data_IF_369892738686
#
_entry.id   IF_369892738686
#
_cell.length_a   1.000
_cell.length_b   1.000
_cell.length_c   1.000
_cell.angle_alpha   90.00
_cell.angle_beta   90.00
_cell.angle_gamma   90.00
#
_symmetry.space_group_name_H-M   'P 1'
#
loop_
_entity.id
_entity.type
_entity.pdbx_description
1 polymer ?
#
# COMPACT_ATOMS: atom_id res chain seq x y z
N UNK A 1 8.07 -62.85 13.29
CA UNK A 1 7.43 -62.00 12.82
C UNK A 1 6.48 -61.19 13.13
N UNK A 2 7.34 -60.07 13.54
CA UNK A 2 6.88 -58.95 14.85
C UNK A 2 6.72 -57.72 14.04
N UNK A 3 5.43 -57.49 13.84
CA UNK A 3 4.58 -56.04 13.45
C UNK A 3 4.92 -55.07 14.34
N UNK A 4 5.58 -54.03 13.81
CA UNK A 4 5.88 -52.82 14.70
C UNK A 4 4.35 -51.60 14.01
N UNK A 5 3.86 -51.68 15.42
CA UNK A 5 2.54 -50.44 15.49
C UNK A 5 3.19 -49.26 15.39
N UNK A 6 3.58 -48.07 14.24
CA UNK A 6 3.73 -46.96 14.58
C UNK A 6 2.86 -46.28 15.32
N UNK A 7 2.96 -45.86 16.60
CA UNK A 7 2.21 -44.67 17.42
C UNK A 7 2.15 -43.39 16.97
N UNK A 8 1.31 -43.29 15.75
CA UNK A 8 0.82 -41.96 15.34
C UNK A 8 0.83 -40.20 16.99
N UNK A 9 2.09 -39.84 17.24
CA UNK A 9 1.72 -38.74 18.14
C UNK A 9 1.24 -37.81 17.21
N UNK A 10 0.00 -37.75 17.80
CA UNK A 10 -0.86 -36.68 17.42
C UNK A 10 -1.05 -35.46 18.47
N UNK A 11 -0.14 -34.75 18.35
CA UNK A 11 0.33 -33.67 18.92
C UNK A 11 -1.19 -32.84 19.07
N UNK A 12 -1.44 -32.72 20.92
CA UNK A 12 -2.94 -32.13 20.41
C UNK A 12 -3.07 -30.63 19.96
N UNK A 13 -3.41 -30.42 19.04
CA UNK A 13 -4.25 -29.28 18.84
C UNK A 13 -4.59 -28.37 19.93
N UNK A 14 -3.49 -27.27 20.44
CA UNK A 14 -4.05 -26.29 21.08
C UNK A 14 -5.57 -25.54 20.65
N UNK A 15 -6.76 -25.55 20.56
CA UNK A 15 -8.06 -25.39 20.54
C UNK A 15 -7.95 -24.05 20.24
N UNK A 16 -8.06 -23.81 18.98
CA UNK A 16 -8.02 -21.91 18.64
C UNK A 16 -9.27 -21.15 19.40
N UNK A 17 -8.81 -20.40 19.97
CA UNK A 17 -10.01 -19.09 21.03
C UNK A 17 -10.96 -19.08 19.94
N UNK A 18 -12.25 -19.39 20.20
CA UNK A 18 -13.39 -19.03 19.57
C UNK A 18 -13.71 -17.06 19.37
N UNK A 19 -13.71 -16.52 18.93
CA UNK A 19 -14.23 -15.21 18.34
C UNK A 19 -14.25 -14.67 19.78
N UNK A 20 -15.74 -14.95 20.47
CA UNK A 20 -16.07 -14.26 21.95
C UNK A 20 -14.73 -14.06 22.84
N UNK A 21 -13.70 -15.45 22.85
CA UNK A 21 -12.74 -15.47 23.78
C UNK A 21 -11.73 -14.45 23.02
N UNK A 22 -11.50 -14.14 21.68
CA UNK A 22 -10.86 -13.05 21.25
C UNK A 22 -11.24 -11.79 21.91
N UNK A 23 -12.41 -11.45 21.64
CA UNK A 23 -13.10 -10.48 22.31
C UNK A 23 -13.05 -9.73 23.80
N UNK A 24 -13.26 -11.43 24.57
CA UNK A 24 -12.98 -11.02 25.72
C UNK A 24 -11.44 -10.78 26.87
N UNK A 25 -10.68 -11.21 25.86
CA UNK A 25 -9.65 -11.23 25.86
C UNK A 25 -8.72 -10.21 25.60
N UNK A 26 -9.36 -9.70 24.67
CA UNK A 26 -8.90 -8.14 23.78
C UNK A 26 -9.49 -7.22 25.29
N UNK A 27 -10.55 -6.99 25.67
CA UNK A 27 -11.04 -6.24 26.55
C UNK A 27 -9.95 -5.64 27.20
N UNK A 28 -9.63 -4.18 27.32
CA UNK A 28 -8.75 -3.20 28.07
C UNK A 28 -7.46 -3.43 28.02
N UNK A 29 -6.73 -4.70 27.05
CA UNK A 29 -5.86 -4.04 25.74
C UNK A 29 -5.49 -2.92 25.54
N UNK A 30 -4.13 -2.63 25.63
CA UNK A 30 -3.39 -0.99 24.69
C UNK A 30 -2.83 -2.05 23.13
N UNK A 31 -3.13 -1.66 22.19
CA UNK A 31 -2.54 -2.08 21.27
C UNK A 31 -2.27 -0.83 20.75
N UNK A 32 -0.55 -1.25 20.37
CA UNK A 32 0.58 -0.23 19.81
C UNK A 32 0.55 -0.81 18.36
N UNK A 33 0.09 0.21 17.04
CA UNK A 33 -0.13 -0.04 15.86
C UNK A 33 1.06 1.09 15.16
N UNK A 34 1.91 0.59 14.88
CA UNK A 34 3.44 1.08 14.04
C UNK A 34 2.48 1.22 12.71
N UNK A 35 2.51 2.65 11.99
CA UNK A 35 2.20 2.68 10.70
C UNK A 35 3.05 4.26 10.35
N UNK A 36 3.06 4.35 9.02
CA UNK A 36 3.57 5.28 8.22
C UNK A 36 3.05 6.45 8.53
N UNK A 37 3.17 7.87 9.15
CA UNK A 37 2.55 8.67 9.27
C UNK A 37 2.88 9.72 8.77
N UNK A 38 3.10 9.71 7.35
CA UNK A 38 3.44 10.90 6.69
C UNK A 38 2.24 11.72 5.83
N UNK A 39 0.96 10.98 5.84
CA UNK A 39 -0.45 11.49 5.28
C UNK A 39 -1.21 12.57 6.44
N UNK A 40 -1.60 13.44 6.55
CA UNK A 40 -2.14 14.13 7.53
C UNK A 40 -3.77 13.38 7.65
N UNK A 41 -4.75 13.32 6.18
CA UNK A 41 -6.00 12.31 6.66
C UNK A 41 -6.07 11.04 6.64
N UNK A 42 -5.08 9.85 6.40
CA UNK A 42 -5.15 8.94 7.55
C UNK A 42 -4.95 8.64 8.68
N UNK A 43 -3.83 10.07 9.71
CA UNK A 43 -3.79 10.04 10.91
C UNK A 43 -4.99 10.73 11.35
N UNK A 44 -5.52 11.42 10.54
CA UNK A 44 -6.92 12.05 11.28
C UNK A 44 -8.27 10.67 11.09
N UNK A 45 -8.30 9.75 9.90
CA UNK A 45 -9.13 8.85 9.61
C UNK A 45 -8.98 7.78 11.51
N UNK A 46 -7.40 7.54 11.53
CA UNK A 46 -7.11 6.49 12.50
C UNK A 46 -7.22 7.25 13.73
N UNK A 47 -6.71 8.38 13.98
CA UNK A 47 -7.00 9.22 15.35
C UNK A 47 -8.28 9.85 15.81
N UNK A 48 -9.10 10.21 14.81
CA UNK A 48 -10.46 10.47 15.26
C UNK A 48 -11.55 9.62 14.72
N UNK A 49 -11.36 8.81 14.61
CA UNK A 49 -12.11 7.77 14.16
C UNK A 49 -12.12 6.12 14.56
N UNK A 50 -11.33 5.84 14.07
CA UNK A 50 -10.29 4.34 14.44
C UNK A 50 -10.30 4.04 16.17
N UNK A 51 -9.90 4.87 16.45
CA UNK A 51 -9.05 5.07 17.85
C UNK A 51 -10.32 4.79 18.84
N UNK A 52 -11.17 6.23 19.05
CA UNK A 52 -11.92 5.96 19.76
C UNK A 52 -13.81 5.37 19.22
N UNK A 53 -13.43 5.11 17.99
CA UNK A 53 -14.66 3.65 17.82
C UNK A 53 -14.47 2.50 18.33
N UNK A 54 -13.09 2.01 18.11
CA UNK A 54 -12.83 0.68 18.55
C UNK A 54 -12.71 0.60 20.34
N UNK A 55 -12.10 1.96 20.66
CA UNK A 55 -12.15 1.76 22.33
C UNK A 55 -13.85 1.76 22.76
N UNK A 56 -14.81 2.87 22.33
CA UNK A 56 -15.90 2.06 22.27
C UNK A 56 -16.86 1.15 22.27
N UNK A 57 -16.43 0.31 20.99
CA UNK A 57 -17.01 -0.91 20.75
C UNK A 57 -16.79 -1.88 21.57
N UNK A 58 -15.37 -2.25 21.59
CA UNK A 58 -15.06 -2.86 21.66
C UNK A 58 -13.87 -3.05 23.23
N UNK A 59 -13.60 -2.02 23.92
CA UNK A 59 -12.83 -1.73 25.04
C UNK A 59 -11.50 -2.07 24.93
N UNK A 60 -10.35 -1.78 23.93
CA UNK A 60 -9.51 -1.85 23.44
C UNK A 60 -9.25 -0.46 23.15
N UNK A 61 -7.77 -0.31 23.74
CA UNK A 61 -7.59 1.17 23.78
C UNK A 61 -6.21 0.98 22.24
N UNK A 62 -6.62 1.94 21.56
CA UNK A 62 -5.69 1.52 20.51
C UNK A 62 -4.74 2.83 19.94
N UNK A 63 -3.30 2.89 19.95
CA UNK A 63 -2.39 4.07 20.00
C UNK A 63 -1.52 3.97 18.36
N UNK A 64 -1.95 4.92 17.71
CA UNK A 64 -1.12 5.00 16.86
C UNK A 64 0.25 5.39 17.02
N UNK A 65 0.98 4.72 16.65
CA UNK A 65 2.68 5.13 16.68
C UNK A 65 3.13 5.16 15.11
N UNK A 66 3.52 6.66 14.58
CA UNK A 66 3.77 7.22 13.40
C UNK A 66 5.50 6.71 13.34
N UNK A 67 5.82 6.36 12.48
CA UNK A 67 6.81 6.24 11.56
C UNK A 67 7.17 6.80 10.21
N UNK A 68 8.35 6.97 10.38
CA UNK A 68 9.11 7.39 8.73
C UNK A 68 9.16 6.09 7.92
N UNK A 69 10.04 5.21 8.13
CA UNK A 69 9.69 3.58 7.54
C UNK A 69 9.33 2.39 8.06
N UNK A 70 8.67 1.60 7.63
CA UNK A 70 7.96 0.61 8.02
C UNK A 70 9.71 -0.53 8.70
N UNK A 71 10.25 -0.36 7.99
CA UNK A 71 11.86 -1.29 7.91
C UNK A 71 12.22 -1.13 9.06
N UNK A 72 12.04 0.07 9.79
CA UNK A 72 12.63 0.08 11.07
C UNK A 72 12.16 -0.48 12.02
N UNK A 73 10.78 -0.46 12.09
CA UNK A 73 10.28 -1.03 12.94
C UNK A 73 10.01 -3.30 12.75
N UNK A 74 10.66 -3.24 11.44
CA UNK A 74 11.00 -5.12 11.30
C UNK A 74 12.66 -4.73 11.79
N UNK A 75 13.45 -4.05 11.51
CA UNK A 75 14.58 -4.47 12.35
C UNK A 75 14.52 -4.78 13.70
N UNK A 76 13.44 -3.65 14.52
CA UNK A 76 13.53 -3.81 16.24
C UNK A 76 13.19 -5.39 16.27
N UNK A 77 11.75 -5.49 15.46
CA UNK A 77 11.47 -7.45 15.70
C UNK A 77 12.04 -8.31 15.82
N UNK A 78 13.26 -7.94 14.38
CA UNK A 78 14.00 -8.91 14.54
C UNK A 78 15.09 -8.97 15.40
N UNK A 79 15.60 -8.05 16.08
CA UNK A 79 16.47 -7.77 17.37
C UNK A 79 15.52 -8.79 18.25
N UNK A 80 14.23 -8.06 18.66
CA UNK A 80 13.70 -9.17 19.56
C UNK A 80 13.68 -10.61 19.55
N UNK A 81 14.10 -10.52 18.34
CA UNK A 81 13.46 -12.67 17.92
C UNK A 81 14.97 -12.46 18.18
N UNK A 82 15.62 -12.12 17.79
CA UNK A 82 17.43 -12.85 18.44
C UNK A 82 17.60 -12.60 19.75
N UNK A 83 17.04 -11.39 20.47
CA UNK A 83 17.16 -11.74 22.03
C UNK A 83 16.55 -12.70 22.86
N UNK A 84 15.33 -13.56 21.94
CA UNK A 84 14.90 -14.73 22.69
C UNK A 84 13.44 -13.97 23.07
N UNK A 85 13.29 -12.83 22.78
CA UNK A 85 12.00 -12.22 23.29
C UNK A 85 10.78 -12.34 22.56
N UNK A 86 10.21 -13.91 22.85
CA UNK A 86 8.91 -14.71 22.44
C UNK A 86 8.04 -13.89 22.66
N UNK A 87 7.43 -13.31 23.43
CA UNK A 87 6.46 -12.84 24.21
C UNK A 87 6.45 -11.07 24.97
N UNK A 88 5.39 -10.18 24.54
CA UNK A 88 5.73 -9.57 25.51
C UNK A 88 6.43 -8.14 24.37
N UNK A 89 6.31 -8.40 22.93
CA UNK A 89 7.06 -7.11 21.93
C UNK A 89 6.19 -5.70 22.27
N UNK A 90 6.87 -4.83 21.83
CA UNK A 90 6.36 -3.59 21.88
C UNK A 90 5.17 -3.11 20.72
N UNK A 91 5.38 -4.15 20.07
CA UNK A 91 5.06 -3.96 18.69
C UNK A 91 3.68 -4.90 18.77
N UNK A 92 2.45 -3.84 18.55
CA UNK A 92 1.47 -5.08 18.13
C UNK A 92 0.87 -5.43 16.97
N UNK A 93 0.21 -4.49 16.28
CA UNK A 93 -0.16 -4.40 14.82
C UNK A 93 0.95 -3.34 13.89
N UNK A 94 1.33 -3.53 12.76
CA UNK A 94 1.82 -2.67 11.97
C UNK A 94 1.20 -2.67 10.86
N UNK A 95 1.09 -1.68 10.22
CA UNK A 95 0.72 -1.47 8.20
C UNK A 95 1.81 -1.74 8.02
N UNK A 96 1.89 -2.90 7.03
CA UNK A 96 3.18 -3.73 6.10
C UNK A 96 2.65 -4.22 4.69
N UNK A 97 3.44 -3.74 3.80
CA UNK A 97 3.58 -4.48 2.45
C UNK A 97 4.74 -4.57 1.95
N UNK A 98 4.43 -5.63 1.05
CA UNK A 98 5.99 -5.56 0.03
C UNK A 98 7.47 -6.54 0.47
N UNK A 99 8.16 -5.90 0.55
CA UNK A 99 9.27 -6.32 0.76
C UNK A 99 9.34 -6.54 2.04
N UNK A 100 8.76 -5.64 3.19
CA UNK A 100 8.77 -5.63 4.58
C UNK A 100 7.59 -6.86 5.23
N UNK A 101 6.98 -7.51 4.25
CA UNK A 101 6.24 -8.47 4.37
C UNK A 101 7.04 -9.90 4.21
N UNK A 102 7.33 -9.71 2.56
CA UNK A 102 8.47 -10.85 2.21
C UNK A 102 9.82 -10.98 3.48
N UNK A 103 10.20 -10.03 4.08
CA UNK A 103 11.24 -10.09 5.19
C UNK A 103 10.57 -10.68 6.54
N UNK A 104 9.55 -10.41 6.84
CA UNK A 104 8.67 -10.87 7.97
C UNK A 104 8.79 -12.43 8.18
N UNK A 105 7.87 -12.57 7.13
CA UNK A 105 7.51 -14.30 6.18
C UNK A 105 8.85 -14.98 6.50
N UNK A 106 10.23 -14.61 5.62
CA UNK A 106 11.21 -15.10 5.97
C UNK A 106 12.10 -15.27 7.17
N UNK A 107 11.46 -14.42 8.16
CA UNK A 107 12.54 -14.45 9.38
C UNK A 107 11.39 -14.97 10.33
N UNK A 108 10.18 -15.46 9.98
CA UNK A 108 9.12 -16.11 11.29
C UNK A 108 8.98 -15.01 11.96
N UNK A 109 8.37 -13.58 11.68
CA UNK A 109 8.32 -12.57 12.50
C UNK A 109 7.04 -12.13 12.50
N UNK A 110 6.39 -12.94 12.16
CA UNK A 110 4.39 -12.63 12.10
C UNK A 110 4.25 -13.97 12.86
N UNK A 111 2.84 -13.01 13.70
CA UNK A 111 1.56 -14.01 13.85
C UNK A 111 0.67 -14.99 13.26
N UNK A 112 0.36 -16.01 13.54
CA UNK A 112 -0.81 -16.02 12.50
C UNK A 112 -0.50 -18.04 11.97
N UNK A 113 -1.48 -18.23 11.11
CA UNK A 113 -2.73 -17.30 10.29
C UNK A 113 -3.67 -16.90 11.08
N UNK A 114 -4.31 -15.57 11.10
CA UNK A 114 -5.03 -14.80 11.99
C UNK A 114 -6.23 -14.17 11.23
N UNK A 115 -5.87 -13.89 9.96
CA UNK A 115 -7.45 -13.28 8.85
C UNK A 115 -8.09 -14.07 8.61
N UNK A 116 -8.16 -15.39 8.75
CA UNK A 116 -9.27 -16.05 8.06
C UNK A 116 -10.18 -16.06 9.82
N UNK A 117 -9.07 -15.66 10.92
CA UNK A 117 -10.31 -15.80 12.00
C UNK A 117 -10.71 -14.99 12.42
N UNK A 118 -10.78 -13.90 11.61
CA UNK A 118 -11.76 -12.48 11.32
C UNK A 118 -12.99 -12.58 10.82
N UNK A 119 -14.33 -12.53 11.65
CA UNK A 119 -15.45 -12.51 11.55
C UNK A 119 -15.68 -11.74 9.84
N UNK A 120 -14.81 -10.67 9.54
CA UNK A 120 -15.61 -9.64 8.21
C UNK A 120 -14.41 -9.80 7.27
N UNK A 121 -13.60 -11.29 7.87
CA UNK A 121 -12.88 -11.83 6.09
C UNK A 121 -14.07 -12.17 5.65
N UNK A 122 -15.09 -12.74 5.75
CA UNK A 122 -15.67 -13.19 4.34
C UNK A 122 -16.36 -12.06 3.66
N UNK A 123 -15.80 -10.74 3.55
CA UNK A 123 -16.61 -9.38 3.12
C UNK A 123 -15.20 -9.01 1.78
N UNK A 124 -14.36 -9.62 2.16
CA UNK A 124 -12.80 -9.55 1.37
C UNK A 124 -12.81 -10.67 0.41
N UNK A 125 -12.52 -10.06 -0.87
CA UNK A 125 -12.42 -10.89 -2.11
C UNK A 125 -10.84 -11.04 -2.05
N UNK A 126 -10.77 -12.63 -1.46
CA UNK A 126 -9.31 -13.07 -1.34
C UNK A 126 -8.83 -13.59 -2.72
N UNK A 127 -9.65 -13.76 -4.09
CA UNK A 127 -9.30 -14.18 -5.13
C UNK A 127 -8.69 -12.83 -6.00
N UNK A 128 -9.19 -12.00 -5.71
CA UNK A 128 -8.24 -10.68 -5.95
C UNK A 128 -6.30 -10.87 -6.05
N UNK A 129 -5.85 -10.81 -7.00
CA UNK A 129 -4.57 -11.04 -7.05
C UNK A 129 -3.84 -10.35 -6.03
N UNK A 130 -3.80 -9.12 -6.19
CA UNK A 130 -3.38 -7.76 -4.63
C UNK A 130 -3.76 -7.93 -3.71
N UNK A 131 -4.74 -9.04 -3.52
CA UNK A 131 -5.26 -9.02 -2.11
C UNK A 131 -4.85 -10.47 -1.67
N UNK A 132 -4.79 -11.75 -2.45
CA UNK A 132 -4.23 -13.04 -2.59
C UNK A 132 -2.64 -13.18 -2.03
N UNK A 133 -2.02 -12.14 -2.95
CA UNK A 133 -0.42 -11.61 -2.89
C UNK A 133 0.45 -10.67 -2.49
N UNK A 134 0.98 -10.60 -1.43
CA UNK A 134 1.40 -8.69 -1.32
C UNK A 134 2.77 -8.75 -2.29
N UNK A 135 2.82 -7.99 -3.10
CA UNK A 135 4.09 -7.78 -4.20
C UNK A 135 4.53 -9.44 -4.10
N UNK A 136 3.86 -10.19 -4.96
CA UNK A 136 4.28 -11.76 -5.41
C UNK A 136 4.47 -12.84 -4.40
N UNK A 137 4.31 -12.19 -2.90
CA UNK A 137 4.52 -13.23 -1.74
C UNK A 137 3.35 -13.42 -1.35
N UNK A 138 2.47 -14.79 -1.24
CA UNK A 138 1.26 -15.11 -0.79
C UNK A 138 1.09 -14.66 0.97
N UNK A 139 -0.19 -14.33 0.89
CA UNK A 139 -0.81 -13.79 2.10
C UNK A 139 -1.05 -14.96 3.41
N UNK A 140 -1.31 -16.38 3.01
CA UNK A 140 -1.62 -16.77 3.79
C UNK A 140 -2.18 -16.93 4.81
N UNK A 141 -2.64 -15.26 5.03
CA UNK A 141 -3.87 -15.19 6.57
C UNK A 141 -2.40 -14.71 7.68
N UNK A 142 -1.52 -14.30 7.22
CA UNK A 142 -0.18 -14.27 8.33
C UNK A 142 -1.06 -12.40 8.39
N UNK A 143 -1.56 -11.31 6.89
CA UNK A 143 -2.14 -10.00 7.30
C UNK A 143 -3.64 -9.87 6.39
N UNK A 144 -4.23 -8.72 6.99
CA UNK A 144 -5.57 -8.74 6.99
C UNK A 144 -5.25 -7.71 5.38
N UNK A 145 -6.07 -7.22 5.30
CA UNK A 145 -6.30 -5.93 3.85
C UNK A 145 -7.31 -5.14 4.92
N UNK A 146 -6.49 -3.68 4.42
CA UNK A 146 -7.88 -2.18 5.18
C UNK A 146 -8.20 -1.65 4.63
N UNK A 147 -7.13 -1.39 3.24
CA UNK A 147 -7.27 -0.58 2.62
C UNK A 147 -7.12 -0.99 0.77
N UNK A 148 -6.98 -0.08 -0.16
CA UNK A 148 -6.44 -0.68 -1.78
C UNK A 148 -5.84 0.86 -2.14
N UNK A 149 -4.81 0.78 -2.74
CA UNK A 149 -3.94 1.98 -3.39
C UNK A 149 -4.27 1.69 -5.26
N UNK A 150 -4.00 2.49 -5.79
CA UNK A 150 -3.44 2.69 -7.22
C UNK A 150 -2.61 3.76 -7.66
N UNK A 151 -1.51 3.81 -8.43
CA UNK A 151 -0.97 5.01 -8.95
C UNK A 151 -1.69 5.81 -10.07
N UNK A 152 -1.91 7.21 -9.88
CA UNK A 152 -2.75 8.16 -10.19
C UNK A 152 -1.88 9.33 -10.86
N UNK A 153 -1.96 9.79 -12.00
CA UNK A 153 -1.09 10.49 -12.46
C UNK A 153 -2.30 11.78 -12.11
N UNK A 154 -1.43 13.47 -11.58
CA UNK A 154 -2.46 14.48 -11.31
C UNK A 154 -2.32 15.63 -12.08
N UNK A 155 -3.06 16.25 -12.47
CA UNK A 155 -2.89 17.66 -13.51
C UNK A 155 -3.58 18.63 -13.36
N UNK A 156 -3.06 19.71 -13.78
CA UNK A 156 -4.26 20.82 -14.12
C UNK A 156 -4.59 21.42 -15.55
N UNK A 157 -5.99 20.48 -15.34
CA UNK A 157 -6.98 20.69 -16.82
C UNK A 157 -6.38 21.54 -17.89
N UNK A 158 -6.39 23.23 -16.74
CA UNK A 158 -6.44 24.57 -17.44
C UNK A 158 -4.78 24.61 -18.37
N UNK A 159 -3.93 23.83 -17.50
CA UNK A 159 -2.53 24.15 -18.08
C UNK A 159 -2.05 22.74 -19.79
N UNK A 160 -2.99 21.39 -19.19
CA UNK A 160 -2.87 20.55 -19.71
C UNK A 160 -4.30 19.91 -20.24
N UNK A 161 -4.97 20.55 -21.90
CA UNK A 161 -6.02 20.45 -21.97
C UNK A 161 -5.57 19.06 -22.11
N UNK A 162 -4.84 18.32 -22.65
CA UNK A 162 -5.13 16.93 -23.44
C UNK A 162 -4.04 16.21 -22.71
N UNK A 163 -3.57 15.47 -21.47
CA UNK A 163 -2.84 14.84 -20.88
C UNK A 163 -2.33 13.91 -21.56
N UNK A 164 -0.98 13.41 -21.51
CA UNK A 164 -0.54 12.06 -22.20
C UNK A 164 -1.50 10.36 -21.75
N UNK A 165 -1.62 9.88 -22.66
CA UNK A 165 -2.75 8.64 -21.54
C UNK A 165 -2.02 7.37 -21.98
N UNK A 166 -0.66 7.59 -22.21
CA UNK A 166 0.44 6.09 -22.45
C UNK A 166 1.96 6.64 -22.00
N UNK A 167 2.37 6.15 -21.24
CA UNK A 167 3.55 6.22 -20.54
C UNK A 167 4.43 6.59 -21.89
N UNK A 168 4.55 6.38 -22.65
CA UNK A 168 5.33 6.64 -24.03
C UNK A 168 5.06 8.09 -24.59
N UNK A 169 3.76 8.64 -24.52
CA UNK A 169 3.59 9.70 -24.61
C UNK A 169 4.03 10.59 -23.54
N UNK A 170 4.03 9.99 -22.16
CA UNK A 170 4.49 11.09 -20.74
C UNK A 170 5.94 11.43 -21.02
N UNK A 171 6.70 10.43 -21.77
CA UNK A 171 8.23 10.28 -22.07
C UNK A 171 8.10 11.23 -22.88
N UNK A 172 7.42 11.33 -24.35
CA UNK A 172 8.22 12.56 -25.47
C UNK A 172 7.27 13.98 -24.45
N UNK A 173 5.84 13.79 -23.69
CA UNK A 173 6.01 15.42 -23.07
C UNK A 173 7.12 15.72 -21.73
N UNK A 174 7.66 14.86 -21.71
CA UNK A 174 8.85 15.41 -20.62
C UNK A 174 9.93 15.86 -21.51
N UNK A 175 10.30 15.32 -22.23
CA UNK A 175 11.54 15.78 -23.61
C UNK A 175 10.94 16.91 -24.10
N UNK A 176 9.50 17.18 -24.54
CA UNK A 176 9.51 18.66 -25.14
C UNK A 176 8.85 19.88 -24.45
N UNK A 177 8.91 19.39 -23.01
CA UNK A 177 8.71 20.78 -21.81
C UNK A 177 9.79 20.31 -20.85
N UNK A 178 11.41 20.24 -20.93
CA UNK A 178 11.82 20.68 -20.07
C UNK A 178 11.90 21.23 -18.76
N UNK A 179 12.13 20.37 -17.64
CA UNK A 179 11.34 21.68 -16.35
C UNK A 179 10.40 21.12 -15.61
N UNK A 180 9.38 20.47 -16.85
CA UNK A 180 7.96 20.56 -16.29
C UNK A 180 7.49 19.48 -15.61
N UNK A 181 8.51 18.25 -15.01
CA UNK A 181 7.95 16.87 -14.81
C UNK A 181 9.22 16.70 -13.55
N UNK A 182 8.65 15.57 -12.55
CA UNK A 182 9.29 15.48 -11.16
C UNK A 182 8.96 14.17 -10.72
N UNK A 183 9.38 13.48 -10.10
CA UNK A 183 8.73 12.04 -9.41
C UNK A 183 10.23 12.21 -7.96
N UNK A 184 9.83 11.78 -6.91
CA UNK A 184 10.25 11.76 -5.68
C UNK A 184 11.54 10.79 -5.94
N UNK A 185 12.77 10.64 -5.66
CA UNK A 185 13.65 9.96 -5.19
C UNK A 185 13.26 8.50 -4.56
N UNK A 186 13.37 7.34 -5.08
CA UNK A 186 13.17 5.80 -4.46
C UNK A 186 14.26 5.91 -3.35
N UNK A 187 14.64 5.46 -2.61
CA UNK A 187 13.15 4.53 -2.26
C UNK A 187 11.89 4.99 -2.09
N UNK A 188 11.59 6.59 -2.14
CA UNK A 188 10.60 6.71 -1.91
C UNK A 188 9.17 6.22 -2.37
N UNK A 189 8.18 5.68 -1.74
CA UNK A 189 7.04 4.88 -2.42
C UNK A 189 6.92 4.74 -3.57
N UNK A 190 6.50 6.51 -3.82
CA UNK A 190 5.47 6.74 -5.07
C UNK A 190 6.70 7.16 -5.77
N UNK A 191 8.08 7.52 -5.61
CA UNK A 191 9.08 7.49 -6.61
C UNK A 191 9.26 5.94 -7.27
N UNK A 192 9.68 5.34 -6.50
CA UNK A 192 9.98 3.91 -7.04
C UNK A 192 8.64 3.66 -7.65
N UNK A 193 7.38 3.95 -7.69
CA UNK A 193 6.06 3.05 -8.47
C UNK A 193 6.93 3.93 -10.18
N UNK A 194 7.03 5.17 -9.74
CA UNK A 194 7.17 5.84 -11.52
C UNK A 194 8.30 4.91 -11.95
N UNK A 195 9.53 4.24 -11.60
CA UNK A 195 10.76 3.59 -11.61
C UNK A 195 10.35 2.39 -12.69
N UNK A 196 8.87 1.57 -11.23
CA UNK A 196 8.37 0.19 -11.85
C UNK A 196 7.68 0.69 -13.08
N UNK A 197 7.18 1.36 -13.14
CA UNK A 197 6.41 1.62 -14.71
C UNK A 197 7.03 2.23 -15.49
N UNK A 198 8.29 2.91 -15.65
CA UNK A 198 9.20 2.89 -16.33
C UNK A 198 10.05 0.89 -17.35
N UNK A 199 10.00 0.38 -15.83
CA UNK A 199 10.65 -1.05 -15.57
C UNK A 199 9.36 -1.63 -16.87
N UNK A 200 7.95 -1.79 -16.19
CA UNK A 200 6.85 -2.32 -17.47
C UNK A 200 6.75 -1.76 -18.51
N UNK A 201 6.84 -0.58 -18.85
CA UNK A 201 7.30 -0.02 -20.16
C UNK A 201 7.99 -0.43 -20.98
N UNK A 202 9.55 -0.30 -20.70
CA UNK A 202 10.65 -1.37 -21.21
C UNK A 202 10.16 -2.66 -21.58
N UNK A 203 9.87 -3.85 -20.66
CA UNK A 203 9.67 -4.91 -20.45
C UNK A 203 8.20 -5.77 -21.17
N UNK A 204 7.39 -4.60 -21.33
CA UNK A 204 6.53 -4.98 -22.00
C UNK A 204 5.45 -5.51 -20.89
N UNK A 205 5.01 -6.81 -20.76
CA UNK A 205 3.76 -7.66 -20.34
C UNK A 205 3.70 -7.72 -19.17
N UNK A 206 2.99 -6.71 -17.63
CA UNK A 206 3.57 -6.97 -16.03
C UNK A 206 2.81 -8.26 -15.80
N UNK A 207 2.03 -8.55 -16.41
CA UNK A 207 1.82 -10.14 -16.14
C UNK A 207 2.83 -11.17 -15.60
N UNK A 208 3.53 -11.04 -17.05
CA UNK A 208 4.96 -12.18 -17.39
C UNK A 208 5.86 -11.49 -16.30
N UNK A 209 6.01 -11.04 -15.19
CA UNK A 209 6.85 -10.89 -13.83
C UNK A 209 6.53 -11.46 -12.76
N UNK A 210 5.05 -11.96 -12.71
CA UNK A 210 4.51 -12.42 -11.42
C UNK A 210 4.65 -14.28 -11.28
N UNK A 211 5.79 -14.78 -12.27
CA UNK A 211 6.30 -15.75 -12.36
C UNK A 211 7.38 -16.19 -11.63
N UNK A 212 8.40 -16.98 -11.68
CA UNK A 212 9.62 -17.15 -11.06
C UNK A 212 10.69 -16.07 -11.82
N UNK A 213 11.60 -15.86 -10.60
CA UNK A 213 12.46 -14.04 -10.90
C UNK A 213 13.53 -15.06 -12.09
N UNK A 214 13.39 -14.53 -13.09
CA UNK A 214 14.56 -14.63 -14.25
C UNK A 214 15.63 -13.37 -14.11
N UNK A 215 16.84 -13.88 -13.80
CA UNK A 215 18.03 -12.93 -13.55
C UNK A 215 18.75 -12.30 -14.67
N UNK A 216 18.66 -13.08 -15.83
CA UNK A 216 18.60 -12.33 -17.29
C UNK A 216 18.04 -11.19 -17.48
N UNK A 217 16.49 -11.93 -18.05
CA UNK A 217 15.38 -11.10 -18.22
C UNK A 217 15.28 -9.70 -17.52
N UNK A 218 15.26 -10.00 -16.32
CA UNK A 218 15.35 -8.30 -15.20
C UNK A 218 16.56 -7.47 -16.05
N UNK A 219 17.62 -8.08 -15.69
CA UNK A 219 18.82 -7.09 -15.93
C UNK A 219 18.82 -6.51 -17.43
N UNK A 220 18.07 -6.94 -18.11
CA UNK A 220 18.18 -6.43 -19.46
C UNK A 220 17.26 -5.57 -19.37
N UNK A 221 16.33 -5.89 -18.97
CA UNK A 221 14.82 -5.21 -18.69
C UNK A 221 15.16 -4.01 -17.87
N UNK A 222 16.39 -3.92 -16.70
CA UNK A 222 16.06 -3.30 -16.12
C UNK A 222 17.25 -2.16 -16.66
N UNK A 223 18.16 -2.71 -17.15
CA UNK A 223 19.03 -1.73 -17.61
C UNK A 223 18.60 -0.98 -18.68
N UNK A 224 17.53 -1.35 -19.83
CA UNK A 224 16.97 -0.24 -20.90
C UNK A 224 16.13 0.57 -19.46
N UNK A 225 15.48 0.70 -18.62
CA UNK A 225 14.87 1.11 -17.65
C UNK A 225 15.86 2.37 -16.87
N UNK A 226 17.14 1.79 -16.48
CA UNK A 226 18.12 2.92 -16.48
C UNK A 226 18.23 3.98 -17.88
N UNK A 227 19.05 3.13 -18.70
CA UNK A 227 19.28 4.04 -20.08
C UNK A 227 18.25 4.90 -20.01
N UNK A 228 16.89 4.63 -20.18
CA UNK A 228 15.64 5.67 -20.64
C UNK A 228 15.82 6.83 -19.01
N UNK A 229 15.61 6.48 -17.83
CA UNK A 229 15.62 7.03 -17.08
C UNK A 229 16.75 7.81 -17.07
N UNK A 230 17.98 8.08 -17.68
CA UNK A 230 19.30 8.67 -17.65
C UNK A 230 18.76 9.87 -18.70
N UNK A 231 18.21 9.10 -20.22
CA UNK A 231 17.88 9.68 -21.11
C UNK A 231 16.90 11.28 -21.07
N UNK A 232 16.07 10.78 -20.02
CA UNK A 232 14.79 12.15 -19.34
C UNK A 232 14.98 12.67 -18.33
N UNK A 233 16.02 12.54 -18.10
CA UNK A 233 16.72 13.03 -16.66
C UNK A 233 17.26 14.61 -16.65
N UNK A 234 17.40 15.00 -17.76
CA UNK A 234 18.06 16.58 -18.14
C UNK A 234 17.09 17.47 -18.55
N UNK A 235 15.48 16.50 -18.90
CA UNK A 235 14.23 17.05 -19.38
C UNK A 235 13.60 17.20 -17.80
N UNK A 236 14.00 16.78 -16.35
CA UNK A 236 13.33 16.82 -15.21
C UNK A 236 13.45 18.01 -14.95
N UNK A 237 12.50 18.63 -13.23
CA UNK A 237 12.33 19.33 -12.76
C UNK A 237 13.59 19.73 -12.27
N UNK A 238 14.96 20.32 -12.31
CA UNK A 238 16.31 21.23 -11.89
C UNK A 238 17.13 20.17 -12.94
N UNK A 239 16.65 19.64 -14.06
CA UNK A 239 17.52 18.93 -14.51
C UNK A 239 17.94 17.99 -14.15
N UNK A 240 16.63 17.28 -13.66
CA UNK A 240 16.94 15.83 -12.57
C UNK A 240 18.63 16.02 -11.34
N UNK A 241 18.87 17.22 -11.19
CA UNK A 241 20.25 17.26 -10.14
C UNK A 241 19.41 17.07 -9.13
N UNK A 242 17.99 17.54 -8.78
CA UNK A 242 17.42 17.02 -7.06
C UNK A 242 16.21 16.53 -7.51
N UNK A 243 15.30 15.90 -6.75
CA UNK A 243 14.41 15.14 -6.84
C UNK A 243 13.56 15.98 -5.25
N UNK A 244 12.09 15.84 -5.52
CA UNK A 244 11.40 16.22 -4.43
C UNK A 244 11.63 14.72 -3.28
N UNK A 245 11.35 15.43 -2.42
CA UNK A 245 11.77 14.36 -1.51
C UNK A 245 10.53 13.29 -1.07
N UNK A 246 9.48 13.60 -1.23
CA UNK A 246 8.70 12.81 -0.68
C UNK A 246 6.63 13.06 -1.71
N UNK A 247 6.20 12.57 -1.65
CA UNK A 247 4.39 12.84 -2.83
C UNK A 247 4.29 14.19 -1.92
N UNK A 248 4.12 14.80 -0.84
CA UNK A 248 3.36 16.03 -0.50
C UNK A 248 4.66 16.78 -0.84
N UNK A 249 5.92 17.03 -1.06
CA UNK A 249 6.65 17.93 -1.51
C UNK A 249 6.47 17.99 -3.19
N UNK A 250 5.73 17.05 -4.09
CA UNK A 250 5.63 17.23 -4.92
C UNK A 250 4.00 17.85 -5.50
N UNK A 251 3.11 17.29 -4.73
CA UNK A 251 2.04 18.23 -4.53
C UNK A 251 2.05 19.36 -4.54
N UNK A 252 3.21 19.86 -3.92
CA UNK A 252 3.43 21.31 -3.94
C UNK A 252 3.96 21.49 -5.13
N UNK A 253 4.68 21.71 -5.43
CA UNK A 253 5.35 21.55 -6.43
C UNK A 253 4.53 21.73 -8.14
N UNK A 254 3.28 20.78 -8.06
CA UNK A 254 2.42 20.98 -8.77
C UNK A 254 1.16 22.25 -8.68
N UNK A 255 0.93 22.44 -7.25
CA UNK A 255 0.06 23.66 -6.74
C UNK A 255 0.91 24.37 -7.07
N UNK A 256 2.44 25.09 -6.85
CA UNK A 256 2.84 26.28 -7.18
C UNK A 256 3.22 26.53 -8.74
N UNK A 257 2.95 25.67 -9.38
CA UNK A 257 3.43 25.35 -10.77
C UNK A 257 4.69 25.51 -11.21
N UNK A 258 5.39 24.82 -10.47
CA UNK A 258 6.82 24.48 -10.99
C UNK A 258 6.82 23.44 -11.75
N UNK A 259 6.19 22.38 -11.66
CA UNK A 259 5.76 21.31 -12.46
C UNK A 259 4.21 20.90 -12.86
N UNK A 260 4.16 20.46 -13.53
CA UNK A 260 2.62 20.21 -14.26
C UNK A 260 2.01 18.93 -14.19
N UNK A 261 3.07 17.86 -13.46
CA UNK A 261 2.24 16.28 -13.16
C UNK A 261 2.65 16.61 -11.79
N UNK A 262 2.03 15.56 -10.73
CA UNK A 262 2.26 14.50 -9.82
C UNK A 262 1.64 13.22 -9.77
N UNK A 263 2.39 12.60 -8.54
CA UNK A 263 2.25 10.92 -8.90
C UNK A 263 1.33 11.16 -7.63
N UNK A 264 0.51 10.09 -7.26
CA UNK A 264 0.07 9.24 -5.97
C UNK A 264 -0.31 8.42 -6.09
N UNK A 265 -0.28 7.68 -5.69
CA UNK A 265 -0.96 6.17 -4.68
C UNK A 265 -2.20 6.56 -4.37
N UNK A 266 -3.04 7.16 -4.02
CA UNK A 266 -4.11 7.54 -3.68
C UNK A 266 -4.73 8.21 -4.08
N UNK A 267 -5.92 7.19 -5.10
CA UNK A 267 -6.97 8.09 -6.17
C UNK A 267 -7.72 9.44 -5.99
N UNK A 268 -7.96 9.65 -4.74
CA UNK A 268 -8.58 10.50 -4.04
C UNK A 268 -7.95 11.63 -3.91
N UNK A 269 -6.38 11.91 -3.42
CA UNK A 269 -5.68 12.44 -3.54
C UNK A 269 -6.47 14.15 -3.91
N UNK A 270 -5.96 14.03 -5.03
CA UNK A 270 -6.27 15.36 -6.04
C UNK A 270 -7.89 15.79 -5.73
N UNK A 271 -9.22 15.37 -5.30
CA UNK A 271 -10.05 15.64 -4.36
C UNK A 271 -9.75 15.90 -3.48
N UNK A 272 -9.27 15.20 -2.25
CA UNK A 272 -8.91 16.15 -1.17
C UNK A 272 -8.29 17.25 -0.90
N UNK A 273 -6.78 17.23 -2.18
CA UNK A 273 -6.30 18.39 -2.08
C UNK A 273 -7.25 19.70 -2.89
N UNK A 274 -8.09 19.43 -3.27
CA UNK A 274 -9.07 20.44 -3.95
C UNK A 274 -9.91 20.96 -2.69
N UNK A 275 -10.42 19.96 -2.04
CA UNK A 275 -11.43 20.28 -0.66
C UNK A 275 -10.38 21.10 0.31
N UNK A 276 -9.46 20.66 0.92
CA UNK A 276 -8.45 21.59 1.13
C UNK A 276 -7.77 22.81 0.66
N UNK A 277 -8.30 22.86 -0.66
CA UNK A 277 -7.92 24.69 -1.14
C UNK A 277 -6.25 24.45 -1.76
N UNK A 278 -5.88 23.40 -1.43
CA UNK A 278 -4.11 23.04 -2.34
C UNK A 278 -4.41 23.38 -3.60
N UNK A 279 -5.18 22.92 -4.23
CA UNK A 279 -5.46 22.68 -5.91
C UNK A 279 -6.75 23.33 -6.23
N UNK A 280 -6.89 23.99 -7.47
CA UNK A 280 -7.60 24.73 -8.07
C UNK A 280 -8.78 23.74 -8.53
N UNK A 281 -9.78 23.80 -8.43
CA UNK A 281 -10.55 23.10 -9.25
C UNK A 281 -10.37 22.34 -10.92
N UNK A 282 -9.69 22.76 -11.28
CA UNK A 282 -9.23 22.94 -12.21
C UNK A 282 -8.70 21.30 -12.31
N UNK A 283 -7.88 21.01 -11.36
CA UNK A 283 -7.28 19.62 -11.26
C UNK A 283 -8.00 18.64 -11.62
N UNK A 284 -7.41 17.69 -11.98
CA UNK A 284 -8.15 16.25 -12.42
C UNK A 284 -6.65 15.00 -12.28
N UNK A 285 -7.67 14.18 -12.48
CA UNK A 285 -6.43 12.76 -12.24
C UNK A 285 -6.65 11.22 -13.79
N UNK A 286 -5.81 11.29 -13.77
CA UNK A 286 -5.97 9.99 -15.05
C UNK A 286 -5.04 9.25 -14.62
N UNK A 287 -5.39 7.04 -15.26
CA UNK A 287 -4.49 6.23 -15.35
C UNK A 287 -4.12 6.37 -17.25
N UNK A 288 -2.80 5.53 -16.88
CA UNK A 288 -2.40 5.19 -18.43
C UNK A 288 -3.62 4.20 -18.95
N UNK A 289 -3.37 4.31 -20.62
CA UNK A 289 -4.29 3.08 -20.76
C UNK A 289 -3.60 1.73 -20.57
N UNK A 290 -2.41 1.53 -21.20
CA UNK A 290 -1.86 0.07 -20.28
C UNK A 290 -2.05 -0.32 -18.86
N UNK A 291 -2.72 1.07 -18.15
CA UNK A 291 -2.58 0.80 -16.63
C UNK A 291 -1.72 1.16 -15.73
N UNK A 292 -2.44 1.09 -14.67
CA UNK A 292 -1.33 1.94 -13.16
C UNK A 292 -0.70 0.41 -12.28
N UNK A 293 0.01 0.66 -11.87
CA UNK A 293 0.32 -0.52 -10.20
C UNK A 293 -0.28 0.00 -9.07
N UNK A 294 -1.05 -1.01 -8.61
CA UNK A 294 -1.79 -1.42 -7.71
C UNK A 294 -1.48 -2.35 -6.91
N UNK A 295 -1.63 -2.03 -5.41
CA UNK A 295 -1.62 -2.65 -4.27
C UNK A 295 -2.84 -2.40 -3.33
N UNK A 296 -2.58 -3.97 -2.04
CA UNK A 296 -3.58 -3.36 -1.19
C UNK A 296 -3.32 -3.10 0.30
N UNK A 297 -3.32 -2.36 1.11
CA UNK A 297 -2.60 -1.90 2.57
C UNK A 297 -3.07 -3.14 3.46
N UNK A 298 -2.07 -3.42 4.19
CA UNK A 298 -1.75 -4.65 4.94
C UNK A 298 -1.54 -4.17 6.55
N UNK A 299 -2.24 -4.84 7.30
CA UNK A 299 -1.70 -4.58 8.49
C UNK A 299 -1.53 -6.43 9.15
N UNK A 300 -0.36 -6.29 9.84
CA UNK A 300 0.22 -7.62 10.84
C UNK A 300 0.39 -7.79 11.81
N UNK A 301 0.21 -8.59 12.82
CA UNK A 301 0.64 -9.00 13.96
C UNK A 301 2.29 -9.69 14.05
N UNK A 302 2.93 -9.21 14.86
CA UNK A 302 4.19 -9.37 14.91
C UNK A 302 3.74 -10.56 16.15
N UNK A 303 4.87 -11.83 16.19
CA UNK A 303 5.02 -13.11 16.97
C UNK A 303 4.92 -13.08 17.89
N UNK A 304 5.60 -11.81 18.45
CA UNK A 304 5.70 -11.90 19.74
C UNK A 304 5.04 -10.69 20.66
N UNK A 305 3.77 -10.12 20.11
CA UNK A 305 2.98 -9.03 20.08
C UNK A 305 2.21 -9.31 21.54
N UNK A 306 2.42 -8.79 22.35
CA UNK A 306 1.89 -8.51 23.44
C UNK A 306 0.39 -8.43 23.84
N UNK A 307 -0.23 -7.34 22.95
CA UNK A 307 -1.81 -7.50 22.71
C UNK A 307 -2.68 -8.16 21.39
N UNK A 308 -2.10 -9.60 21.06
CA UNK A 308 -2.41 -10.22 19.81
C UNK A 308 -3.81 -10.35 19.89
N UNK A 309 -4.74 -10.51 20.86
CA UNK A 309 -6.23 -10.35 20.16
C UNK A 309 -6.51 -9.19 20.44
N UNK A 310 -6.25 -8.01 20.92
CA UNK A 310 -6.86 -6.75 20.53
C UNK A 310 -6.26 -6.27 19.31
N UNK A 311 -4.86 -6.76 18.65
CA UNK A 311 -4.99 -6.69 17.25
C UNK A 311 -5.63 -6.96 16.26
N UNK A 312 -6.11 -8.28 16.67
CA UNK A 312 -7.12 -9.37 16.04
C UNK A 312 -8.44 -8.17 15.78
N UNK A 313 -8.32 -7.66 16.85
CA UNK A 313 -10.25 -7.06 16.75
C UNK A 313 -9.80 -5.86 16.49
N UNK A 314 -9.03 -5.07 16.58
CA UNK A 314 -8.83 -3.88 15.64
C UNK A 314 -8.37 -4.24 13.79
N UNK A 315 -7.67 -5.18 13.77
CA UNK A 315 -7.52 -6.11 12.17
C UNK A 315 -9.34 -6.01 11.26
N UNK A 316 -9.97 -7.26 12.19
CA UNK A 316 -11.74 -7.24 12.17
C UNK A 316 -12.42 -5.84 11.98
N UNK A 317 -12.12 -5.21 12.48
CA UNK A 317 -12.67 -3.96 12.70
C UNK A 317 -12.53 -2.67 11.42
N UNK A 318 -10.73 -2.82 11.28
CA UNK A 318 -10.60 -2.08 9.95
C UNK A 318 -11.07 -2.65 8.72
N UNK A 319 -11.76 -4.17 8.30
CA UNK A 319 -12.85 -4.39 7.27
C UNK A 319 -14.19 -4.83 7.79
N UNK A 320 -14.33 -3.79 8.86
CA UNK A 320 -15.58 -3.65 8.98
C UNK A 320 -16.49 -2.60 7.58
N UNK A 321 -17.67 -3.19 7.10
CA UNK A 321 -18.41 -1.92 6.55
C UNK A 321 -18.59 -0.20 7.00
N UNK A 322 -18.85 -0.58 8.34
CA UNK A 322 -18.91 0.88 9.05
C UNK A 322 -17.43 1.51 8.99
N UNK A 323 -16.44 0.76 9.58
CA UNK A 323 -14.91 1.39 8.96
C UNK A 323 -14.53 2.03 7.37
N UNK A 324 -14.57 0.95 6.44
CA UNK A 324 -14.21 1.01 4.90
C UNK A 324 -15.46 2.25 4.42
N UNK A 325 -17.05 2.74 5.09
CA UNK A 325 -17.43 3.48 4.46
C UNK A 325 -16.83 4.53 4.88
N UNK A 326 -16.60 5.22 5.91
CA UNK A 326 -15.90 6.19 6.61
C UNK A 326 -14.61 6.85 5.92
N UNK A 327 -13.71 5.42 6.05
CA UNK A 327 -12.13 5.30 4.93
C UNK A 327 -12.50 6.40 3.89
N UNK A 328 -13.64 5.40 3.33
CA UNK A 328 -14.23 5.79 1.79
C UNK A 328 -14.59 7.18 1.62
N UNK A 329 -14.70 8.15 2.55
CA UNK A 329 -15.44 9.54 2.39
C UNK A 329 -14.38 10.62 2.50
N UNK A 330 -14.14 10.86 1.20
CA UNK A 330 -13.11 12.16 0.57
C UNK A 330 -13.12 13.42 1.76
N UNK A 331 -13.59 13.50 2.12
CA UNK A 331 -13.53 14.35 3.39
C UNK A 331 -13.18 14.05 4.52
N UNK A 332 -13.36 12.71 4.29
CA UNK A 332 -12.15 12.15 5.71
C UNK A 332 -10.77 11.74 5.27
N UNK A 333 -10.76 10.55 4.40
CA UNK A 333 -9.40 10.00 3.38
C UNK A 333 -9.79 9.79 2.46
N UNK A 334 -10.83 9.33 1.97
CA UNK A 334 -11.09 8.79 0.63
C UNK A 334 -10.32 7.38 -0.11
N UNK A 335 -10.03 6.54 1.04
CA UNK A 335 -9.21 5.41 0.63
C UNK A 335 -10.26 4.53 0.12
N UNK A 336 -9.76 3.80 -1.14
CA UNK A 336 -10.31 2.45 -1.76
C UNK A 336 -10.86 1.56 -0.53
N UNK A 337 -12.07 0.85 -0.82
CA UNK A 337 -12.30 -0.05 0.52
C UNK A 337 -11.67 -1.47 -0.19
N UNK A 338 -11.09 -2.23 1.16
CA UNK A 338 -10.41 -2.99 1.01
C UNK A 338 -11.71 -4.56 0.59
N UNK A 339 -12.80 -4.37 1.02
CA UNK A 339 -13.82 -5.25 1.04
C UNK A 339 -14.75 -5.18 -0.46
N UNK A 340 -14.98 -6.17 -0.42
CA UNK A 340 -16.24 -6.29 -2.02
C UNK A 340 -17.39 -5.94 -1.43
N UNK A 341 -17.79 -4.67 -1.75
CA UNK A 341 -19.22 -4.16 -1.76
C UNK A 341 -20.25 -5.01 -2.23
N UNK A 342 -20.39 -6.03 -3.13
CA UNK A 342 -21.46 -6.74 -3.74
C UNK A 342 -21.69 -7.56 -2.81
N UNK A 343 -20.43 -7.82 -1.61
CA UNK A 343 -21.13 -8.79 -0.73
C UNK A 343 -21.77 -8.02 0.89
N UNK A 344 -21.56 -7.34 0.49
CA UNK A 344 -22.69 -6.52 1.70
C UNK A 344 -23.65 -5.95 1.90
N UNK A 345 -25.01 -6.30 1.94
CA UNK A 345 -26.67 -6.01 2.13
C UNK A 345 -26.39 -4.72 1.44
N UNK A 346 -28.01 -4.48 0.93
CA UNK A 346 -28.32 -3.93 0.41
C UNK A 346 -28.28 -2.00 1.09
N UNK A 347 -28.28 -2.00 2.09
CA UNK A 347 -28.60 -0.88 3.01
C UNK A 347 -27.22 -0.34 3.00
N UNK A 348 -25.90 -1.14 2.99
CA UNK A 348 -24.50 -0.50 3.42
C UNK A 348 -24.40 -0.55 1.62
N UNK A 349 -24.42 -1.53 0.55
CA UNK A 349 -24.57 -1.00 -0.89
C UNK A 349 -24.46 0.30 -1.33
N UNK A 350 -25.89 0.51 -0.51
CA UNK A 350 -26.34 1.77 -0.93
C UNK A 350 -25.70 3.29 -0.43
N UNK A 351 -25.46 3.14 0.71
CA UNK A 351 -24.42 4.23 1.77
C UNK A 351 -23.11 4.49 0.51
N UNK A 352 -22.52 3.16 0.09
CA UNK A 352 -21.27 3.25 -0.83
C UNK A 352 -21.51 3.78 -1.88
N UNK A 353 -22.80 3.64 -2.47
CA UNK A 353 -22.91 4.09 -3.96
C UNK A 353 -23.39 5.60 -4.12
N UNK A 354 -23.81 6.01 -2.94
CA UNK A 354 -24.33 7.08 -2.72
C UNK A 354 -23.15 8.20 -2.19
N UNK A 355 -21.95 7.41 -2.03
CA UNK A 355 -20.32 7.94 -1.60
C UNK A 355 -20.27 9.31 -2.58
N UNK A 356 -19.83 10.82 -2.22
CA UNK A 356 -19.47 11.85 -3.39
C UNK A 356 -18.13 10.97 -3.16
N UNK A 357 -17.52 11.20 -4.78
CA UNK A 357 -16.27 10.80 -4.82
C UNK A 357 -15.17 11.80 -4.74
N UNK A 358 -15.86 13.03 -5.41
CA UNK A 358 -15.08 14.51 -5.49
C UNK A 358 -14.60 14.66 -7.39
N UNK A 359 -14.48 15.54 -7.47
CA UNK A 359 -14.22 15.82 -8.91
C UNK A 359 -12.65 15.04 -9.69
N UNK A 360 -12.05 15.52 -8.72
CA UNK A 360 -11.18 15.07 -9.46
C UNK A 360 -10.57 13.08 -9.32
N UNK A 361 -11.32 12.59 -8.77
CA UNK A 361 -11.29 11.33 -8.52
C UNK A 361 -11.98 10.27 -9.64
N UNK A 362 -11.27 9.24 -10.01
CA UNK A 362 -11.81 8.58 -11.53
C UNK A 362 -13.06 7.96 -10.93
N UNK A 363 -13.50 6.67 -11.54
CA UNK A 363 -14.72 6.03 -10.74
C UNK A 363 -14.13 4.73 -11.20
N UNK A 364 -14.87 3.57 -10.27
CA UNK A 364 -14.37 2.32 -9.67
C UNK A 364 -13.55 1.86 -10.84
N UNK A 365 -14.76 1.73 -11.76
CA UNK A 365 -14.50 0.92 -13.21
C UNK A 365 -13.69 1.35 -13.69
N UNK A 366 -13.21 2.66 -14.20
CA UNK A 366 -12.25 3.19 -14.55
C UNK A 366 -10.80 2.48 -14.33
N UNK A 367 -10.79 2.75 -12.99
CA UNK A 367 -9.39 2.38 -12.11
C UNK A 367 -9.19 1.14 -12.22
N UNK A 368 -10.10 -0.15 -11.72
CA UNK A 368 -10.45 -1.53 -12.10
C UNK A 368 -9.60 -1.92 -13.16
N UNK A 369 -10.41 -1.39 -14.03
CA UNK A 369 -9.71 -1.92 -15.72
C UNK A 369 -8.62 -1.26 -15.93
N UNK A 370 -7.89 -0.53 -15.49
CA UNK A 370 -6.81 -0.19 -15.88
C UNK A 370 -5.68 -0.40 -14.47
N UNK A 371 -5.62 -1.45 -14.05
CA UNK A 371 -4.79 -2.18 -12.49
C UNK A 371 -3.93 -2.73 -12.93
N UNK A 372 -2.51 -2.48 -13.05
CA UNK A 372 -1.45 -3.99 -13.07
C UNK A 372 -0.68 -3.95 -11.72
N UNK A 373 -0.55 -5.23 -11.40
CA UNK A 373 -0.11 -5.54 -9.77
C UNK A 373 1.53 -4.86 -9.76
N UNK A 374 1.86 -5.09 -8.74
CA UNK A 374 3.08 -5.01 -8.16
C UNK A 374 3.99 -5.72 -8.76
N UNK A 375 5.08 -5.58 -9.31
CA UNK A 375 6.52 -6.67 -9.30
C UNK A 375 6.65 -7.00 -7.95
N UNK A 376 7.27 -8.45 -7.94
CA UNK A 376 7.52 -9.26 -7.09
C UNK A 376 8.69 -8.20 -6.12
N UNK A 377 8.71 -8.65 -4.79
CA UNK A 377 9.68 -7.54 -4.01
C UNK A 377 10.90 -7.67 -4.43
N UNK A 378 11.50 -8.88 -4.68
CA UNK A 378 12.73 -8.73 -5.75
C UNK A 378 13.18 -8.04 -6.46
N UNK A 379 12.32 -7.75 -7.28
CA UNK A 379 12.17 -6.50 -8.51
C UNK A 379 12.40 -5.02 -7.89
N UNK A 380 11.07 -4.77 -6.92
CA UNK A 380 11.08 -3.52 -6.28
C UNK A 380 12.82 -3.46 -5.77
N UNK A 381 13.41 -4.06 -5.09
CA UNK A 381 14.79 -3.90 -4.05
C UNK A 381 15.61 -3.83 -5.03
N UNK A 382 16.04 -4.79 -6.01
CA UNK A 382 17.04 -4.58 -7.48
C UNK A 382 16.60 -3.34 -7.49
N UNK A 383 15.69 -2.71 -8.32
CA UNK A 383 15.38 -1.41 -9.34
C UNK A 383 15.95 -0.31 -8.68
N UNK A 384 15.28 -0.27 -7.15
CA UNK A 384 15.50 1.03 -6.28
C UNK A 384 17.19 1.15 -5.79
N UNK A 385 17.88 0.12 -5.56
CA UNK A 385 19.56 -0.34 -5.63
C UNK A 385 19.97 0.51 -6.79
N UNK A 386 19.63 -0.28 -8.48
CA UNK A 386 20.28 0.24 -9.55
C UNK A 386 20.16 1.70 -9.91
N UNK A 387 18.76 2.03 -9.51
CA UNK A 387 18.18 3.66 -9.62
C UNK A 387 19.47 4.30 -8.84
N UNK A 388 19.66 3.96 -7.90
CA UNK A 388 20.32 4.62 -7.18
C UNK A 388 22.01 4.57 -7.29
N UNK A 389 22.65 3.76 -7.69
CA UNK A 389 23.78 3.32 -8.44
C UNK A 389 23.82 3.60 -10.09
N UNK A 390 23.10 3.63 -10.99
CA UNK A 390 23.48 4.16 -12.67
C UNK A 390 22.33 5.73 -12.96
N UNK A 391 21.37 5.79 -12.13
CA UNK A 391 20.66 6.70 -12.17
C UNK A 391 21.16 8.06 -11.20
N UNK A 392 20.84 7.80 -10.37
CA UNK A 392 21.34 8.89 -9.48
C UNK A 392 22.98 9.12 -9.35
N UNK A 393 24.16 8.40 -8.76
CA UNK A 393 25.54 8.22 -8.82
C UNK A 393 25.97 7.92 -10.22
N UNK A 394 25.67 7.27 -11.16
CA UNK A 394 26.02 7.17 -12.73
C UNK A 394 25.98 8.47 -13.35
N UNK A 395 25.49 9.38 -12.85
CA UNK A 395 26.28 10.68 -13.91
C UNK A 395 27.36 11.12 -13.88
#
# INVERSE_FOLDING_TARGET
MLTAVAALNLSPRVNALTWLQVLERARGQTVDWFMWGGFPSTNAYVNGYVVPRVKELYGVKLRQVPVKDIAEVISKILVEKQAGKNEGGEIDLMWINGENFRTCKKNDLLYGPFADRLPNQKLVDWTRPSVHNDFGEPVQGLESPWGSAQAVMIYDSRRIPQPPQTMAELLDWIRQHPGRFAYPAPPDFTGSVFVRHIFYHVSGDAAAWQGEFDEKRFDDAANKTYLLLKDIAPSLWRQGMTYPENPIRLAHLLADGEVDFAISYHPAEASKMIHDGLYPDTVRTFVFKEGTISNTHFVAIPFNAAAKEGAMVVADFLISPEAQLKKADPEVWGDFPAIDIQRLDKTWQEKFNTLPRGIATLSDKELQTHQLPEPPSEILIRLEKGWDEHVLKGR
#
